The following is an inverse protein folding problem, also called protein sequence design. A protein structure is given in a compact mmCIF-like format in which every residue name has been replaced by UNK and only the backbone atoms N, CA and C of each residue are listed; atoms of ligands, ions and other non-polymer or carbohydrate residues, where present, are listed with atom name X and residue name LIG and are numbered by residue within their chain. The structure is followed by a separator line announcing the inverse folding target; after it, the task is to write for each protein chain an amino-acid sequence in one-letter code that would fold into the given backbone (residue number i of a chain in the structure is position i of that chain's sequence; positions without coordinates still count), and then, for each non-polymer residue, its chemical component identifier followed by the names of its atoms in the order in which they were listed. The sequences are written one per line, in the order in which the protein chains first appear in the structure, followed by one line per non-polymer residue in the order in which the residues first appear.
data_IF_565635896096
#
_entry.id   IF_565635896096
#
_cell.length_a   1.000
_cell.length_b   1.000
_cell.length_c   1.000
_cell.angle_alpha   90.00
_cell.angle_beta   90.00
_cell.angle_gamma   90.00
#
_symmetry.space_group_name_H-M   'P 1'
#
loop_
_entity.id
_entity.type
_entity.pdbx_description
1 polymer ?
#
# COMPACT_ATOMS: atom_id res chain seq x y z
N UNK A 1 -15.73 -2.17 7.04
CA UNK A 1 -16.22 -1.68 8.44
C UNK A 1 -17.39 -2.40 8.68
N UNK A 2 -18.44 -2.42 7.79
CA UNK A 2 -19.72 -3.29 8.69
C UNK A 2 -19.64 -4.85 7.98
N UNK A 3 -18.48 -5.47 7.77
CA UNK A 3 -18.13 -6.58 7.52
C UNK A 3 -17.20 -7.13 9.00
N UNK A 4 -16.32 -6.40 8.85
CA UNK A 4 -15.58 -6.53 10.35
C UNK A 4 -16.35 -6.47 11.64
N UNK A 5 -17.71 -5.72 12.32
CA UNK A 5 -18.17 -5.41 12.67
C UNK A 5 -19.01 -6.92 12.81
N UNK A 6 -19.63 -7.06 11.88
CA UNK A 6 -20.85 -8.29 11.61
C UNK A 6 -19.95 -9.62 12.19
N UNK A 7 -18.61 -9.73 11.57
CA UNK A 7 -17.69 -10.97 12.22
C UNK A 7 -17.53 -11.10 13.25
N UNK A 8 -16.98 -10.33 14.32
CA UNK A 8 -16.99 -9.94 15.52
C UNK A 8 -17.79 -9.81 16.64
N UNK A 9 -19.24 -9.33 16.01
CA UNK A 9 -20.36 -9.95 16.71
C UNK A 9 -20.69 -11.16 16.88
N UNK A 10 -21.20 -11.72 15.65
CA UNK A 10 -21.08 -13.34 15.57
C UNK A 10 -19.93 -13.99 16.51
N UNK A 11 -18.51 -13.62 16.61
CA UNK A 11 -17.65 -14.85 16.94
C UNK A 11 -18.16 -14.50 18.22
N UNK A 12 -18.75 -14.03 19.54
CA UNK A 12 -19.05 -13.82 20.51
C UNK A 12 -20.61 -14.52 20.35
N UNK A 13 -21.27 -15.22 19.89
CA UNK A 13 -22.01 -16.05 20.02
C UNK A 13 -22.04 -17.55 19.68
N UNK A 14 -21.88 -17.21 18.07
CA UNK A 14 -21.98 -18.64 17.26
C UNK A 14 -20.43 -18.31 16.60
N UNK A 15 -19.51 -19.03 17.02
CA UNK A 15 -18.16 -18.97 15.98
C UNK A 15 -17.89 -19.68 14.75
N UNK A 16 -18.90 -20.76 14.44
CA UNK A 16 -18.77 -21.45 13.61
C UNK A 16 -19.46 -20.45 12.15
N UNK A 17 -20.87 -19.89 12.84
CA UNK A 17 -21.38 -18.47 11.92
C UNK A 17 -20.79 -17.80 10.92
N UNK A 18 -19.61 -16.96 12.59
CA UNK A 18 -18.63 -15.76 11.85
C UNK A 18 -17.61 -16.61 10.98
N UNK A 19 -17.32 -17.84 10.97
CA UNK A 19 -16.26 -18.76 10.01
C UNK A 19 -17.21 -18.44 8.66
N UNK A 20 -18.35 -18.87 8.54
CA UNK A 20 -19.10 -18.17 7.20
C UNK A 20 -19.17 -17.10 6.70
N UNK A 21 -19.57 -16.34 7.54
CA UNK A 21 -19.64 -14.72 7.57
C UNK A 21 -18.52 -14.24 6.68
N UNK A 22 -16.83 -14.34 7.52
CA UNK A 22 -15.86 -14.44 7.01
C UNK A 22 -15.50 -14.56 5.54
N UNK A 23 -15.80 -16.32 5.61
CA UNK A 23 -16.05 -16.78 4.10
C UNK A 23 -16.42 -16.25 3.04
N UNK A 24 -17.81 -15.95 3.08
CA UNK A 24 -18.79 -14.97 2.46
C UNK A 24 -18.19 -13.86 1.61
N UNK A 25 -17.09 -12.80 2.90
CA UNK A 25 -16.47 -12.22 2.63
C UNK A 25 -14.74 -11.98 2.23
N UNK A 26 -14.69 -13.13 1.02
CA UNK A 26 -13.47 -13.27 0.72
C UNK A 26 -13.64 -12.28 0.01
N UNK A 27 -13.97 -12.16 -1.15
CA UNK A 27 -13.29 -10.91 -1.76
C UNK A 27 -13.19 -9.51 -1.54
N UNK A 28 -13.09 -9.28 -0.31
CA UNK A 28 -13.30 -8.10 0.75
C UNK A 28 -11.47 -7.87 1.14
N UNK A 29 -10.46 -7.82 1.09
CA UNK A 29 -9.09 -7.70 1.90
C UNK A 29 -9.45 -7.86 3.62
N UNK A 30 -10.31 -7.54 4.18
CA UNK A 30 -10.87 -7.49 5.84
C UNK A 30 -11.43 -9.21 5.96
N UNK A 31 -12.18 -9.44 5.14
CA UNK A 31 -12.63 -10.98 4.85
C UNK A 31 -11.79 -12.08 4.86
N UNK A 32 -10.45 -12.01 4.02
CA UNK A 32 -9.58 -12.82 3.87
C UNK A 32 -8.94 -12.75 4.99
N UNK A 33 -8.70 -11.75 5.65
CA UNK A 33 -7.97 -11.68 6.64
C UNK A 33 -8.62 -12.09 7.83
N UNK A 34 -9.79 -11.81 8.20
CA UNK A 34 -10.10 -12.61 9.62
C UNK A 34 -10.53 -13.99 8.92
N UNK A 35 -10.95 -14.61 7.93
CA UNK A 35 -11.30 -15.61 7.44
C UNK A 35 -9.78 -16.63 7.69
N UNK A 36 -8.02 -16.53 7.26
CA UNK A 36 -7.21 -17.07 7.71
C UNK A 36 -6.79 -17.98 8.48
N UNK A 37 -6.51 -17.16 9.83
CA UNK A 37 -6.72 -17.91 10.94
C UNK A 37 -8.14 -18.82 11.33
N UNK A 38 -9.37 -18.36 11.34
CA UNK A 38 -10.61 -18.56 11.61
C UNK A 38 -11.00 -20.04 10.93
N UNK A 39 -10.57 -20.64 9.82
CA UNK A 39 -10.42 -21.62 8.92
C UNK A 39 -9.61 -23.22 9.63
N UNK A 40 -8.59 -22.54 10.33
CA UNK A 40 -7.94 -23.24 11.40
C UNK A 40 -9.04 -24.56 12.07
N UNK A 41 -8.49 -25.46 11.83
CA UNK A 41 -9.36 -26.61 12.93
C UNK A 41 -8.43 -26.54 14.30
N UNK A 42 -9.24 -26.11 15.67
CA UNK A 42 -8.68 -26.16 16.92
C UNK A 42 -7.43 -25.56 16.93
N UNK A 43 -6.52 -24.56 16.39
CA UNK A 43 -5.64 -24.02 16.76
C UNK A 43 -5.17 -23.48 18.47
N UNK A 44 -4.07 -23.81 19.04
CA UNK A 44 -3.47 -23.23 19.79
C UNK A 44 -3.64 -21.53 19.93
N UNK A 45 -3.93 -20.47 20.77
CA UNK A 45 -4.27 -19.23 20.48
C UNK A 45 -2.84 -19.04 20.43
N UNK A 46 -1.36 -19.61 19.87
CA UNK A 46 -0.38 -18.77 18.92
C UNK A 46 -0.30 -18.89 17.89
N UNK A 47 -0.86 -20.39 17.62
CA UNK A 47 -0.70 -20.44 16.28
C UNK A 47 -1.81 -19.94 15.13
N UNK A 48 -3.11 -19.42 16.20
CA UNK A 48 -4.21 -18.27 15.64
C UNK A 48 -4.07 -16.86 15.26
N UNK A 49 -2.76 -16.70 16.47
CA UNK A 49 -2.04 -15.28 16.59
C UNK A 49 -1.22 -15.23 15.44
N UNK A 50 -0.46 -16.25 14.73
CA UNK A 50 0.32 -16.21 14.01
C UNK A 50 -0.32 -16.46 12.72
N UNK A 51 -1.41 -16.95 12.32
CA UNK A 51 -2.00 -16.70 11.11
C UNK A 51 -2.85 -15.76 11.07
N UNK A 52 -3.35 -14.77 11.75
CA UNK A 52 -3.94 -13.50 12.02
C UNK A 52 -2.41 -12.72 11.65
N UNK A 53 -1.51 -12.53 11.85
CA UNK A 53 0.20 -11.72 11.63
C UNK A 53 -0.01 -12.07 10.14
N UNK A 54 0.44 -13.37 9.80
CA UNK A 54 0.53 -14.04 8.06
C UNK A 54 0.08 -12.97 7.49
N UNK A 55 -1.41 -13.54 7.61
CA UNK A 55 -2.84 -12.61 6.71
C UNK A 55 -2.90 -11.49 6.68
N UNK A 56 -2.45 -10.52 7.68
CA UNK A 56 -2.45 -8.93 7.59
C UNK A 56 -1.37 -8.47 6.98
N UNK A 57 0.08 -9.04 7.04
CA UNK A 57 1.02 -9.14 6.20
C UNK A 57 0.79 -9.37 4.78
N UNK A 58 0.21 -10.11 4.23
CA UNK A 58 -0.03 -10.85 2.98
C UNK A 58 -0.82 -9.46 2.05
N UNK A 59 -1.65 -9.61 3.21
CA UNK A 59 -2.97 -8.12 2.55
C UNK A 59 -2.49 -6.72 2.31
N UNK A 60 -1.50 -6.52 3.61
CA UNK A 60 -1.05 -5.07 3.04
C UNK A 60 0.29 -5.15 2.26
N UNK A 61 1.04 -6.17 2.17
CA UNK A 61 1.95 -6.21 0.94
C UNK A 61 1.89 -6.19 -0.32
N UNK A 62 0.28 -6.50 -0.28
CA UNK A 62 -0.61 -7.03 -1.76
C UNK A 62 -0.84 -5.52 -1.93
N UNK A 63 -1.69 -4.71 -0.82
CA UNK A 63 -1.98 -3.39 -1.02
C UNK A 63 -0.82 -2.55 -1.52
N UNK A 64 0.76 -2.85 -1.36
CA UNK A 64 1.97 -2.06 -1.53
C UNK A 64 2.40 -2.14 -2.94
N UNK A 65 1.56 -2.98 -3.73
CA UNK A 65 2.15 -3.36 -4.86
C UNK A 65 1.96 -2.60 -5.84
N UNK A 66 3.27 -1.88 -6.30
CA UNK A 66 3.25 -0.56 -7.48
C UNK A 66 4.34 0.19 -6.42
N UNK A 67 4.32 0.49 -4.96
CA UNK A 67 4.85 1.94 -4.63
C UNK A 67 6.39 1.61 -5.39
N UNK A 68 7.11 0.72 -5.61
CA UNK A 68 8.21 0.73 -5.76
C UNK A 68 8.39 1.77 -7.42
N UNK A 69 7.29 1.72 -8.24
CA UNK A 69 7.20 2.02 -9.34
C UNK A 69 6.30 3.46 -9.35
N UNK A 70 5.97 4.00 -8.38
CA UNK A 70 5.85 5.43 -7.84
C UNK A 70 6.72 5.70 -7.18
N UNK A 71 7.13 5.51 -6.71
CA UNK A 71 9.14 5.72 -5.98
C UNK A 71 9.80 5.67 -7.11
N UNK A 72 10.08 5.14 -8.11
CA UNK A 72 10.97 5.48 -9.37
C UNK A 72 10.53 6.73 -10.02
N UNK A 73 9.28 7.02 -10.38
CA UNK A 73 8.72 8.02 -11.45
C UNK A 73 8.80 8.98 -10.43
N UNK A 74 8.74 9.33 -9.35
CA UNK A 74 9.26 10.48 -7.74
C UNK A 74 10.53 10.89 -8.52
N UNK A 75 11.35 9.69 -8.22
CA UNK A 75 12.64 10.10 -8.31
C UNK A 75 13.13 10.86 -9.80
N UNK A 76 12.75 9.84 -10.83
CA UNK A 76 13.33 9.94 -12.16
C UNK A 76 12.97 10.89 -13.04
N UNK A 77 11.47 11.45 -12.69
CA UNK A 77 11.09 12.58 -13.22
C UNK A 77 11.85 13.92 -13.70
N UNK A 78 12.29 13.91 -12.66
CA UNK A 78 13.53 15.46 -12.30
C UNK A 78 14.16 15.52 -12.84
N UNK A 79 15.08 14.19 -13.15
CA UNK A 79 16.62 13.93 -13.26
C UNK A 79 15.81 13.96 -15.07
N UNK A 80 14.93 13.53 -15.30
CA UNK A 80 14.76 13.36 -17.11
C UNK A 80 14.55 15.02 -17.80
N UNK A 81 14.05 15.91 -16.66
CA UNK A 81 13.69 16.93 -17.56
C UNK A 81 15.30 17.75 -17.24
N UNK A 82 15.65 17.44 -16.00
CA UNK A 82 17.39 17.71 -15.95
C UNK A 82 17.87 17.06 -17.04
N UNK A 83 18.15 16.28 -18.20
CA UNK A 83 18.89 15.59 -18.97
C UNK A 83 18.32 16.67 -20.06
N UNK A 84 16.95 16.80 -20.10
CA UNK A 84 16.25 17.33 -21.01
C UNK A 84 16.49 18.62 -21.68
N UNK A 85 17.21 19.74 -20.43
CA UNK A 85 17.54 20.64 -20.64
C UNK A 85 19.52 20.55 -20.98
N UNK A 86 20.17 19.99 -20.97
CA UNK A 86 21.56 19.23 -20.56
C UNK A 86 21.68 19.48 -22.93
N UNK A 87 20.53 18.40 -22.77
CA UNK A 87 20.73 18.24 -24.54
C UNK A 87 20.17 19.35 -25.10
N UNK A 88 18.56 20.28 -25.13
CA UNK A 88 18.13 21.53 -25.25
C UNK A 88 19.31 22.57 -25.72
N UNK A 89 20.66 22.81 -24.47
CA UNK A 89 21.64 23.57 -24.29
C UNK A 89 22.61 23.00 -25.40
N UNK A 90 23.14 21.72 -25.65
CA UNK A 90 23.55 21.17 -26.63
C UNK A 90 23.37 21.63 -27.84
N UNK A 91 22.12 21.11 -28.35
CA UNK A 91 21.59 21.71 -29.53
C UNK A 91 21.57 23.09 -29.86
N UNK A 92 21.11 24.06 -28.72
CA UNK A 92 21.58 25.21 -28.96
C UNK A 92 22.62 26.39 -29.05
N UNK A 93 23.44 25.33 -28.65
CA UNK A 93 25.09 25.66 -28.93
C UNK A 93 25.52 25.56 -30.06
N UNK A 94 25.11 23.95 -30.63
CA UNK A 94 25.54 23.62 -31.88
C UNK A 94 25.23 24.58 -33.49
N UNK A 95 23.72 24.97 -32.88
CA UNK A 95 23.26 26.00 -33.71
C UNK A 95 24.17 27.39 -33.55
N UNK A 96 24.94 27.32 -33.39
CA UNK A 96 26.18 29.04 -33.45
C UNK A 96 26.98 28.34 -34.30
N UNK A 97 26.98 28.66 -35.36
CA UNK A 97 28.15 28.35 -36.65
C UNK A 97 29.20 29.15 -36.47
N UNK A 98 30.48 28.74 -36.06
CA UNK A 98 31.67 29.63 -36.01
C UNK A 98 32.20 30.50 -37.05
N UNK A 99 30.82 31.46 -37.14
CA UNK A 99 31.62 32.65 -38.52
C UNK A 99 30.65 33.60 -38.54
N UNK A 100 29.05 33.21 -37.88
CA UNK A 100 27.89 33.93 -38.45
C UNK A 100 27.66 34.64 -36.77
N UNK A 101 28.07 36.01 -36.46
CA UNK A 101 28.02 36.76 -35.25
C UNK A 101 26.70 37.65 -35.88
N UNK A 102 25.79 37.12 -35.85
CA UNK A 102 24.30 38.26 -36.63
C UNK A 102 23.03 37.58 -35.93
N UNK A 103 21.59 38.24 -36.07
CA UNK A 103 21.29 38.74 -35.03
C UNK A 103 20.21 36.94 -35.16
N UNK A 104 20.57 36.66 -36.06
CA UNK A 104 19.80 35.07 -36.39
C UNK A 104 20.32 34.11 -35.98
N UNK A 105 22.02 34.16 -35.42
CA UNK A 105 22.42 32.87 -34.27
C UNK A 105 21.94 33.25 -33.45
N UNK A 106 21.78 34.54 -32.65
CA UNK A 106 20.86 34.57 -31.40
C UNK A 106 19.69 34.25 -30.73
N UNK A 107 18.87 34.36 -31.80
CA UNK A 107 17.36 33.67 -31.70
C UNK A 107 17.32 32.20 -31.49
N UNK A 108 18.05 31.36 -32.46
CA UNK A 108 18.68 29.85 -32.24
C UNK A 108 19.03 29.42 -30.87
N UNK A 109 19.62 30.27 -30.84
CA UNK A 109 19.71 30.12 -29.59
C UNK A 109 18.90 30.30 -28.15
N UNK A 110 18.09 31.21 -27.88
CA UNK A 110 16.98 31.68 -27.35
C UNK A 110 15.72 30.95 -27.35
N UNK A 111 15.33 30.12 -28.59
CA UNK A 111 14.85 29.19 -28.57
C UNK A 111 14.93 28.21 -27.68
N UNK A 112 15.89 27.74 -28.21
CA UNK A 112 16.75 26.03 -27.48
C UNK A 112 17.00 26.59 -25.93
N UNK A 113 17.03 27.56 -25.59
CA UNK A 113 16.93 27.74 -24.17
C UNK A 113 15.44 27.81 -23.59
N UNK A 114 14.96 28.00 -24.06
CA UNK A 114 13.27 28.54 -23.35
C UNK A 114 13.08 27.02 -23.48
N UNK A 115 13.17 25.77 -24.30
CA UNK A 115 12.88 24.33 -24.41
C UNK A 115 13.38 23.88 -23.65
N UNK A 116 14.50 24.21 -23.09
CA UNK A 116 15.01 23.33 -22.10
C UNK A 116 14.59 23.58 -20.56
N UNK A 117 14.28 24.80 -20.51
CA UNK A 117 13.35 24.99 -19.36
C UNK A 117 12.20 24.28 -19.25
N UNK A 118 11.50 24.48 -20.21
CA UNK A 118 10.10 23.99 -20.01
C UNK A 118 10.44 22.36 -19.72
N UNK A 119 11.50 21.89 -20.55
CA UNK A 119 11.37 20.72 -19.92
C UNK A 119 11.73 20.04 -18.80
N UNK A 120 12.61 21.40 -17.82
CA UNK A 120 12.90 20.95 -16.57
C UNK A 120 11.54 21.49 -15.44
N UNK A 121 10.55 22.34 -16.43
CA UNK A 121 9.43 22.17 -15.50
C UNK A 121 8.54 21.23 -15.39
N UNK A 122 8.34 20.53 -16.69
CA UNK A 122 7.78 19.14 -17.17
C UNK A 122 8.11 18.87 -16.14
N UNK A 123 9.31 17.63 -15.75
CA UNK A 123 9.69 16.87 -15.10
C UNK A 123 9.35 17.12 -13.71
N UNK A 124 9.99 18.29 -13.15
CA UNK A 124 9.36 18.73 -11.82
C UNK A 124 7.70 18.30 -11.47
N UNK A 125 6.77 19.57 -12.46
CA UNK A 125 5.24 18.98 -12.30
C UNK A 125 4.81 17.55 -12.43
N UNK A 126 5.38 16.30 -13.43
CA UNK A 126 5.13 14.89 -13.26
C UNK A 126 5.90 14.55 -11.47
N UNK A 127 6.66 14.84 -11.30
CA UNK A 127 7.27 14.46 -9.80
C UNK A 127 6.24 14.52 -8.71
N UNK A 128 5.78 16.10 -8.91
CA UNK A 128 5.02 16.85 -7.93
C UNK A 128 3.95 15.94 -7.10
N UNK A 129 3.10 15.98 -8.70
CA UNK A 129 1.68 14.82 -8.80
C UNK A 129 1.70 13.73 -8.44
N UNK A 130 3.12 13.03 -8.69
CA UNK A 130 3.17 11.86 -7.97
C UNK A 130 3.83 11.28 -7.29
N UNK A 131 4.51 12.81 -6.38
CA UNK A 131 4.42 12.46 -4.86
C UNK A 131 3.43 12.55 -3.96
N UNK A 132 2.42 13.44 -4.49
CA UNK A 132 1.13 13.98 -4.09
C UNK A 132 0.57 12.62 -4.01
N UNK A 133 0.30 11.86 -4.74
CA UNK A 133 -0.97 10.70 -4.94
C UNK A 133 -0.27 9.61 -4.36
N UNK A 134 1.27 8.96 -4.28
CA UNK A 134 1.68 8.29 -3.39
C UNK A 134 1.54 8.82 -2.00
N UNK A 135 1.59 10.06 -1.69
CA UNK A 135 1.40 10.46 -0.06
C UNK A 135 -0.08 10.30 0.18
N UNK A 136 -1.27 10.18 -0.73
CA UNK A 136 -1.99 10.02 -0.34
C UNK A 136 -2.88 8.26 -0.42
N UNK A 137 -1.77 7.58 -1.21
CA UNK A 137 -2.21 6.20 -1.73
C UNK A 137 -1.41 5.48 -0.04
N UNK A 138 -0.26 6.27 0.50
CA UNK A 138 0.08 5.97 1.57
C UNK A 138 -0.70 5.82 2.75
N UNK A 139 -1.03 6.81 2.80
CA UNK A 139 -2.25 7.29 3.82
C UNK A 139 -3.21 5.93 3.83
N UNK A 140 -3.86 5.71 2.89
CA UNK A 140 -5.03 4.98 2.15
C UNK A 140 -4.65 3.57 3.35
N UNK A 141 -3.29 3.49 2.71
CA UNK A 141 -2.68 1.90 3.06
C UNK A 141 -2.63 1.72 4.70
N UNK A 142 -2.03 2.79 5.13
CA UNK A 142 -1.73 2.92 6.86
C UNK A 142 -3.32 3.17 8.00
N UNK A 143 -4.34 3.63 7.06
CA UNK A 143 -5.65 3.16 7.34
C UNK A 143 -5.83 1.97 7.84
N UNK A 144 -6.10 0.96 6.54
CA UNK A 144 -6.73 -0.42 6.24
C UNK A 144 -5.60 -0.72 7.32
N UNK A 145 -4.00 -0.96 7.76
CA UNK A 145 -3.58 -1.71 8.53
C UNK A 145 -4.42 -1.54 9.99
N UNK A 146 -4.47 0.21 10.31
CA UNK A 146 -5.40 0.30 11.80
C UNK A 146 -6.13 -0.58 11.53
N UNK A 147 -7.23 -0.80 10.70
CA UNK A 147 -8.08 -1.48 10.86
C UNK A 147 -7.97 -3.02 11.18
N UNK A 148 -7.02 -3.46 10.33
CA UNK A 148 -6.51 -4.97 10.24
C UNK A 148 -6.23 -5.00 11.90
N UNK A 149 -4.61 -4.01 12.14
CA UNK A 149 -4.80 -4.22 13.61
C UNK A 149 -5.73 -4.12 14.81
N UNK A 150 -7.06 -3.09 14.44
CA UNK A 150 -8.06 -3.13 15.67
C UNK A 150 -8.94 -4.45 15.61
N UNK A 151 -8.88 -4.66 14.54
CA UNK A 151 -10.30 -6.02 14.66
C UNK A 151 -9.49 -7.62 14.97
N UNK A 152 -8.02 -7.70 14.59
CA UNK A 152 -7.59 -8.79 14.59
C UNK A 152 -7.04 -9.06 15.99
N UNK A 153 -6.91 -7.64 17.08
CA UNK A 153 -6.23 -8.06 18.39
C UNK A 153 -8.20 -8.38 19.05
N UNK A 154 -9.06 -7.60 18.69
CA UNK A 154 -10.21 -7.88 18.96
C UNK A 154 -10.76 -9.69 18.79
N UNK A 155 -10.52 -10.08 17.71
CA UNK A 155 -10.95 -11.35 17.21
C UNK A 155 -10.26 -12.53 17.88
N UNK A 156 -8.48 -12.18 18.12
CA UNK A 156 -7.74 -12.72 18.63
C UNK A 156 -7.97 -13.32 20.46
N UNK A 157 -8.10 -11.44 20.70
CA UNK A 157 -9.08 -11.70 22.12
C UNK A 157 -9.78 -13.03 22.40
N UNK A 158 -11.13 -12.51 21.35
CA UNK A 158 -12.52 -13.22 21.51
C UNK A 158 -12.07 -14.85 21.20
N UNK A 159 -11.25 -15.25 20.78
CA UNK A 159 -10.40 -16.61 20.20
C UNK A 159 -10.10 -17.48 21.88
N UNK A 160 -8.65 -16.22 22.23
CA UNK A 160 -8.25 -17.07 24.20
C UNK A 160 -9.48 -16.95 24.72
N UNK A 161 -10.38 -16.03 24.71
CA UNK A 161 -11.42 -16.45 25.58
C UNK A 161 -12.12 -17.25 25.41
N UNK A 162 -12.61 -17.96 24.35
CA UNK A 162 -13.24 -19.24 23.89
C UNK A 162 -12.27 -20.15 24.36
N UNK A 163 -11.00 -20.37 23.81
CA UNK A 163 -10.36 -21.31 24.10
C UNK A 163 -9.63 -21.51 25.53
N UNK A 164 -10.30 -20.73 26.28
CA UNK A 164 -9.71 -21.05 28.19
C UNK A 164 -10.75 -21.65 28.30
N UNK A 165 -12.29 -21.01 27.97
CA UNK A 165 -13.55 -21.75 28.52
C UNK A 165 -13.71 -23.68 27.95
N UNK A 166 -12.65 -23.94 26.69
CA UNK A 166 -13.08 -24.85 26.03
C UNK A 166 -12.18 -25.81 26.87
N UNK A 167 -11.06 -25.38 27.12
CA UNK A 167 -9.61 -26.05 27.93
C UNK A 167 -10.02 -26.47 29.40
N UNK A 168 -10.32 -25.21 30.18
CA UNK A 168 -11.23 -25.36 31.56
C UNK A 168 -12.09 -26.33 31.97
N UNK A 169 -13.06 -26.40 30.98
CA UNK A 169 -13.90 -27.44 30.85
C UNK A 169 -13.68 -29.00 30.65
N UNK A 170 -12.51 -29.07 30.45
CA UNK A 170 -11.69 -30.36 29.97
C UNK A 170 -11.28 -31.01 31.69
N UNK A 171 -10.80 -29.87 32.33
CA UNK A 171 -9.72 -30.30 33.57
C UNK A 171 -11.47 -31.05 34.36
N UNK A 172 -12.30 -30.23 34.53
CA UNK A 172 -13.43 -30.51 35.08
C UNK A 172 -14.19 -31.89 35.35
N UNK A 173 -14.14 -32.40 33.71
CA UNK A 173 -14.33 -33.83 33.53
C UNK A 173 -13.81 -34.92 33.89
N UNK A 174 -12.59 -34.83 34.29
CA UNK A 174 -12.02 -35.93 34.80
C UNK A 174 -11.68 -36.36 35.83
N UNK A 175 -12.38 -35.30 36.89
CA UNK A 175 -12.56 -35.35 38.29
C UNK A 175 -13.93 -35.96 39.08
N UNK A 176 -14.48 -36.32 38.12
CA UNK A 176 -15.74 -37.02 38.51
C UNK A 176 -15.85 -38.32 38.02
#
# INVERSE_FOLDING_TARGET
KEVAGRILETSRRDWEAAVEIARQSYDQPIGRFLYAPMRLQNPDPELFRLALESSADEEIASMRRGDKILEAVIALAPLLGLLGTVIGLILSLRSIRIGDIGTASTAGVTTGIGEALISTATGLIVAIFSLAFYRVFQGLIFNQAKIFRRTGNDLELLYRQKWQLTHDKSFHKDDV
#
